data_IF_791926022654
#
_entry.id   IF_791926022654
#
_cell.length_a   1.000
_cell.length_b   1.000
_cell.length_c   1.000
_cell.angle_alpha   90.00
_cell.angle_beta   90.00
_cell.angle_gamma   90.00
#
_symmetry.space_group_name_H-M   'P 1'
#
loop_
_entity.id
_entity.type
_entity.pdbx_description
1 polymer ?
#
# COMPACT_ATOMS: atom_id res chain seq x y z
N UNK A 1 -0.95 18.50 0.87
CA UNK A 1 -1.79 17.30 0.17
C UNK A 1 -3.24 17.25 1.14
N UNK A 2 -4.21 16.66 0.48
CA UNK A 2 -5.51 16.60 0.75
C UNK A 2 -5.37 15.20 1.35
N UNK A 3 -5.94 14.97 3.05
CA UNK A 3 -6.08 13.33 3.82
C UNK A 3 -7.14 13.12 4.32
N UNK A 4 -7.92 12.26 4.48
CA UNK A 4 -9.03 11.67 5.04
C UNK A 4 -8.34 10.75 5.99
N UNK A 5 -8.88 11.09 7.84
CA UNK A 5 -8.54 9.82 8.41
C UNK A 5 -9.71 8.92 9.30
N UNK A 6 -9.20 8.29 9.19
CA UNK A 6 -10.14 7.58 10.37
C UNK A 6 -9.33 7.17 11.99
N UNK A 7 -10.13 7.68 13.31
CA UNK A 7 -9.65 7.29 14.35
C UNK A 7 -10.48 5.45 14.74
N UNK A 8 -10.22 4.50 15.45
CA UNK A 8 -10.65 3.86 16.54
C UNK A 8 -11.67 4.11 16.90
N UNK A 9 -13.49 3.53 16.70
CA UNK A 9 -14.68 3.33 16.99
C UNK A 9 -14.31 4.57 19.04
N UNK A 10 -13.71 3.83 18.97
CA UNK A 10 -14.05 3.53 20.71
C UNK A 10 -11.88 4.56 21.50
N UNK A 11 -11.49 5.70 20.49
CA UNK A 11 -10.11 6.34 20.07
C UNK A 11 -10.68 6.60 21.75
N UNK A 12 -8.76 6.29 22.10
CA UNK A 12 -8.56 6.68 23.86
C UNK A 12 -7.15 8.05 23.38
N UNK A 13 -7.39 9.10 23.43
CA UNK A 13 -6.34 10.09 23.06
C UNK A 13 -5.20 9.32 24.02
N UNK A 14 -5.12 8.76 25.22
CA UNK A 14 -3.79 8.19 25.80
C UNK A 14 -3.33 7.29 25.37
N UNK A 15 -3.90 6.20 24.73
CA UNK A 15 -3.41 4.95 24.19
C UNK A 15 -2.56 5.56 22.85
N UNK A 16 -1.68 4.32 22.55
CA UNK A 16 -1.21 4.34 21.07
C UNK A 16 -1.50 3.18 19.99
N UNK A 17 -2.01 3.52 19.13
CA UNK A 17 -2.52 2.55 18.33
C UNK A 17 -2.11 2.09 17.11
N UNK A 18 -1.98 0.69 16.36
CA UNK A 18 -1.51 0.84 15.02
C UNK A 18 -1.75 1.92 14.21
N UNK A 19 -0.83 1.97 12.84
CA UNK A 19 -1.10 2.68 11.71
C UNK A 19 -1.41 2.25 10.70
N UNK A 20 -2.78 2.35 9.32
CA UNK A 20 -2.55 1.69 8.23
C UNK A 20 -2.94 2.59 7.37
N UNK A 21 -1.57 3.00 6.77
CA UNK A 21 -1.40 4.14 5.84
C UNK A 21 -1.87 3.70 4.13
N UNK A 22 -2.87 3.78 3.57
CA UNK A 22 -4.05 3.66 2.50
C UNK A 22 -3.70 4.65 1.40
N UNK A 23 -2.56 3.87 0.13
CA UNK A 23 -2.85 4.86 -1.38
C UNK A 23 -3.46 4.39 -1.80
N UNK A 24 -4.62 4.78 -2.25
CA UNK A 24 -5.50 5.11 -3.81
C UNK A 24 -4.47 4.50 -5.18
N UNK A 25 -5.18 4.38 -5.94
CA UNK A 25 -5.10 4.23 -7.46
C UNK A 25 -5.16 5.58 -8.20
N UNK A 26 -5.05 5.38 -10.00
CA UNK A 26 -4.90 6.54 -10.40
C UNK A 26 -6.07 7.31 -10.76
N UNK A 27 -7.33 6.42 -10.95
CA UNK A 27 -8.92 7.08 -10.80
C UNK A 27 -8.88 7.87 -9.52
N UNK A 28 -8.76 8.42 -8.48
CA UNK A 28 -9.08 8.55 -7.14
C UNK A 28 -8.17 9.75 -6.85
N UNK A 29 -7.04 10.13 -7.61
CA UNK A 29 -6.52 11.29 -7.77
C UNK A 29 -7.44 12.79 -7.93
N UNK A 30 -7.11 13.39 -7.17
CA UNK A 30 -7.67 14.98 -7.09
C UNK A 30 -7.21 15.53 -6.14
N UNK A 31 -8.29 16.31 -5.61
CA UNK A 31 -8.51 17.66 -4.91
C UNK A 31 -9.90 17.46 -3.31
N UNK A 32 -10.64 17.00 -4.35
CA UNK A 32 -12.13 16.80 -3.12
C UNK A 32 -12.14 16.45 -2.09
N UNK A 33 -10.96 15.38 -1.72
CA UNK A 33 -11.12 14.90 0.12
C UNK A 33 -11.80 14.10 0.38
N UNK A 34 -12.09 13.31 -1.15
CA UNK A 34 -13.44 12.04 -1.04
C UNK A 34 -12.97 10.98 -2.31
N UNK A 35 -12.47 10.75 -2.66
CA UNK A 35 -12.54 9.53 -4.26
C UNK A 35 -11.13 8.85 -3.39
N UNK A 36 -10.51 9.35 -2.78
CA UNK A 36 -9.14 8.17 -1.88
C UNK A 36 -9.96 7.49 -1.86
N UNK A 37 -11.28 7.44 -1.30
CA UNK A 37 -11.87 6.51 -0.12
C UNK A 37 -13.05 5.70 -1.34
N UNK A 38 -13.15 5.97 -2.12
CA UNK A 38 -13.76 5.18 -2.94
C UNK A 38 -13.82 3.21 -3.23
N UNK A 39 -12.52 3.06 -3.34
CA UNK A 39 -12.29 1.77 -2.77
C UNK A 39 -11.55 1.48 -1.28
N UNK A 40 -11.99 0.20 -0.59
CA UNK A 40 -11.09 -0.10 0.18
C UNK A 40 -12.35 0.89 1.73
N UNK A 41 -12.82 2.00 1.57
CA UNK A 41 -13.26 3.08 2.89
C UNK A 41 -14.09 2.52 3.67
N UNK A 42 -15.58 1.32 3.01
CA UNK A 42 -16.51 0.82 3.98
C UNK A 42 -15.25 -0.25 4.24
N UNK A 43 -15.08 -1.47 3.96
CA UNK A 43 -13.68 -2.04 4.40
C UNK A 43 -13.21 -1.65 6.12
N UNK A 44 -12.87 -0.66 5.88
CA UNK A 44 -12.00 0.40 6.63
C UNK A 44 -12.97 0.75 7.87
N UNK A 45 -13.94 1.62 7.18
CA UNK A 45 -15.02 1.85 8.29
C UNK A 45 -16.19 0.92 9.03
N UNK A 46 -16.16 -0.14 8.31
CA UNK A 46 -17.33 -1.37 8.52
C UNK A 46 -17.08 -1.16 10.38
N UNK A 47 -17.82 -1.87 11.17
CA UNK A 47 -18.32 -1.81 12.81
C UNK A 47 -17.23 -3.13 12.96
N UNK A 48 -17.42 -3.99 12.33
CA UNK A 48 -16.75 -5.55 12.63
C UNK A 48 -14.93 -5.13 12.84
N UNK A 49 -14.86 -4.57 11.10
CA UNK A 49 -13.06 -4.23 11.31
C UNK A 49 -12.88 -3.06 12.31
N UNK A 50 -13.16 -2.38 12.48
CA UNK A 50 -13.38 -1.05 13.78
C UNK A 50 -13.06 -1.75 15.00
N UNK A 51 -13.77 -2.51 15.45
CA UNK A 51 -13.51 -3.52 16.66
C UNK A 51 -12.95 -4.68 16.85
N UNK A 52 -12.40 -5.20 15.76
CA UNK A 52 -11.40 -6.39 15.94
C UNK A 52 -10.23 -5.89 15.39
N UNK A 53 -10.20 -4.71 14.79
CA UNK A 53 -8.56 -4.09 14.42
C UNK A 53 -8.61 -2.63 14.29
N UNK A 54 -8.37 -2.15 15.56
CA UNK A 54 -8.90 -0.79 15.92
C UNK A 54 -7.08 -0.51 15.62
N UNK A 55 -7.14 0.79 14.71
CA UNK A 55 -5.98 1.07 14.13
C UNK A 55 -6.57 2.98 14.11
N UNK A 56 -5.07 3.68 13.39
CA UNK A 56 -5.70 4.84 12.81
C UNK A 56 -5.41 4.48 11.53
N UNK A 57 -6.57 5.22 10.68
CA UNK A 57 -6.64 4.99 9.28
C UNK A 57 -6.15 6.27 8.51
N UNK A 58 -5.13 6.28 7.64
CA UNK A 58 -4.73 7.76 7.12
C UNK A 58 -4.27 7.40 5.59
N UNK A 59 -5.42 7.86 4.92
CA UNK A 59 -5.64 7.90 3.60
C UNK A 59 -5.60 9.39 2.75
N UNK A 60 -4.36 9.45 2.24
CA UNK A 60 -4.02 11.06 1.93
C UNK A 60 -4.24 10.90 0.03
N UNK A 61 -5.03 11.92 -0.35
CA UNK A 61 -4.72 12.51 -1.52
C UNK A 61 -3.64 12.57 -2.44
N UNK A 62 -3.66 11.95 -3.72
CA UNK A 62 -2.70 12.52 -4.26
C UNK A 62 -3.05 13.30 -5.43
N UNK A 63 -2.85 14.42 -5.68
CA UNK A 63 -3.02 15.46 -6.60
C UNK A 63 -3.37 14.68 -8.26
N UNK A 64 -4.10 15.86 -8.44
CA UNK A 64 -4.25 15.03 -10.31
C UNK A 64 -3.09 14.62 -11.39
N UNK A 65 -2.27 15.65 -11.15
CA UNK A 65 -1.16 15.62 -12.31
C UNK A 65 0.16 15.15 -11.42
N UNK A 66 -0.27 14.08 -10.17
CA UNK A 66 1.45 13.70 -9.51
C UNK A 66 0.83 12.23 -9.59
N UNK A 67 2.04 10.92 -9.10
CA UNK A 67 1.53 10.00 -8.66
C UNK A 67 2.62 9.56 -7.32
N UNK A 68 2.07 8.33 -6.49
CA UNK A 68 2.97 8.01 -5.53
C UNK A 68 4.31 7.61 -5.74
N UNK A 69 4.57 7.00 -6.83
CA UNK A 69 5.87 6.11 -6.81
C UNK A 69 6.55 6.75 -8.89
N UNK A 70 7.50 6.72 -8.94
CA UNK A 70 8.03 7.02 -9.79
C UNK A 70 8.09 5.88 -11.32
N UNK A 71 7.37 5.88 -12.17
CA UNK A 71 7.55 4.86 -13.14
C UNK A 71 7.34 5.15 -14.33
N UNK A 72 8.08 5.03 -15.66
CA UNK A 72 8.25 5.05 -16.95
C UNK A 72 7.16 4.24 -17.81
N UNK A 73 6.74 4.32 -19.06
CA UNK A 73 6.17 3.39 -20.11
C UNK A 73 4.39 3.52 -19.90
N UNK A 74 3.85 2.62 -20.63
CA UNK A 74 2.75 2.58 -21.09
C UNK A 74 1.82 1.06 -20.16
N UNK A 75 0.96 1.25 -19.95
CA UNK A 75 -0.10 0.24 -19.98
C UNK A 75 0.11 -2.05 -20.15
N UNK A 76 -0.56 -2.09 -19.54
CA UNK A 76 0.00 -3.78 -19.85
C UNK A 76 -0.66 -4.08 -21.57
N UNK A 77 0.20 -4.75 -22.24
CA UNK A 77 -0.46 -4.91 -23.56
C UNK A 77 -0.35 -4.22 -24.94
N UNK A 78 0.43 -3.16 -24.55
CA UNK A 78 0.89 -1.81 -25.58
C UNK A 78 2.67 -2.16 -25.47
N UNK A 79 3.32 -1.63 -26.67
CA UNK A 79 4.71 -2.13 -26.75
C UNK A 79 5.16 -0.86 -25.58
N UNK A 80 6.28 -1.39 -24.85
CA UNK A 80 7.07 -0.90 -23.96
C UNK A 80 6.21 -1.25 -22.78
N UNK A 81 6.88 -2.23 -21.76
CA UNK A 81 6.92 -2.61 -20.29
C UNK A 81 6.97 -1.22 -19.42
N UNK A 82 5.83 -1.41 -18.72
CA UNK A 82 6.07 -0.47 -17.82
C UNK A 82 7.54 -0.23 -17.19
N UNK A 83 8.51 0.75 -16.37
CA UNK A 83 9.55 0.45 -16.19
C UNK A 83 9.26 1.20 -14.74
N UNK A 84 9.98 0.54 -13.44
CA UNK A 84 10.66 1.08 -12.06
C UNK A 84 11.88 1.55 -12.39
N UNK A 85 12.30 3.08 -12.26
CA UNK A 85 13.55 3.37 -12.23
C UNK A 85 14.42 2.85 -10.57
N UNK A 86 15.78 2.63 -10.69
CA UNK A 86 16.47 1.99 -9.54
C UNK A 86 16.69 3.28 -8.82
N UNK A 87 17.32 4.32 -8.72
CA UNK A 87 16.86 5.45 -8.61
C UNK A 87 16.51 6.74 -8.36
N UNK A 88 15.44 6.46 -8.82
CA UNK A 88 14.32 7.94 -8.49
C UNK A 88 14.21 8.03 -7.23
N UNK A 89 14.36 9.98 -7.17
CA UNK A 89 13.99 10.36 -5.75
C UNK A 89 12.26 10.23 -5.77
N UNK A 90 12.13 10.47 -3.92
CA UNK A 90 10.72 10.01 -4.08
C UNK A 90 10.01 11.27 -4.44
N UNK A 91 8.74 11.00 -5.39
CA UNK A 91 7.76 12.09 -5.74
C UNK A 91 7.17 13.20 -4.90
N UNK A 92 7.13 13.93 -4.99
CA UNK A 92 6.83 15.41 -4.15
C UNK A 92 5.51 14.75 -3.06
N UNK A 93 4.70 13.65 -3.60
CA UNK A 93 3.29 13.53 -3.36
C UNK A 93 4.08 12.28 -2.05
N UNK A 94 4.85 11.22 -2.57
CA UNK A 94 6.03 10.54 -1.47
C UNK A 94 6.25 10.91 -0.25
N UNK A 95 7.22 12.16 -0.45
CA UNK A 95 7.88 12.65 0.26
C UNK A 95 7.13 13.41 1.57
N UNK A 96 5.87 14.00 0.85
CA UNK A 96 4.49 14.73 1.63
C UNK A 96 3.86 13.82 2.59
N UNK A 97 3.87 12.37 1.79
CA UNK A 97 2.86 11.28 2.84
C UNK A 97 4.07 10.99 3.72
N UNK A 98 5.87 11.00 3.73
CA UNK A 98 6.34 10.57 4.69
C UNK A 98 6.07 10.99 5.77
N UNK A 99 6.57 12.76 5.43
CA UNK A 99 5.92 13.91 6.48
C UNK A 99 4.51 13.88 7.02
N UNK A 100 4.06 13.56 6.52
CA UNK A 100 2.40 13.22 7.12
C UNK A 100 2.59 12.28 8.37
N UNK A 101 3.27 11.34 7.80
CA UNK A 101 3.11 9.98 8.87
C UNK A 101 4.09 10.15 10.05
N UNK A 102 5.41 10.89 9.47
CA UNK A 102 6.03 11.42 10.75
C UNK A 102 5.43 12.46 11.49
N UNK A 103 4.51 13.30 11.08
CA UNK A 103 3.76 13.49 12.11
C UNK A 103 2.99 12.98 12.94
N UNK A 104 2.30 12.06 12.66
CA UNK A 104 1.40 11.19 13.65
C UNK A 104 2.44 10.52 14.41
N UNK A 105 3.36 10.16 13.93
CA UNK A 105 4.61 9.86 15.40
C UNK A 105 4.59 10.38 16.05
N UNK A 106 5.13 11.35 15.56
CA UNK A 106 5.21 12.56 16.63
C UNK A 106 4.62 13.10 17.36
N UNK A 107 3.15 12.86 17.50
CA UNK A 107 2.25 13.28 18.23
C UNK A 107 2.17 11.79 19.58
N UNK A 108 3.14 11.21 19.49
CA UNK A 108 3.23 10.44 20.22
C UNK A 108 1.79 9.16 20.19
N UNK A 109 0.81 9.23 19.22
CA UNK A 109 -0.48 8.31 19.33
C UNK A 109 -0.21 6.97 18.78
N UNK A 110 0.67 6.77 18.22
CA UNK A 110 1.28 5.39 17.40
C UNK A 110 1.88 4.62 17.64
N UNK A 111 1.35 3.50 17.99
CA UNK A 111 2.65 2.65 18.09
C UNK A 111 3.43 2.37 17.21
N UNK A 112 4.40 2.31 16.83
CA UNK A 112 5.66 2.47 16.07
C UNK A 112 6.02 1.69 15.77
N UNK A 113 6.11 0.34 16.02
CA UNK A 113 5.86 -1.26 15.89
C UNK A 113 4.88 -1.65 15.04
N UNK A 114 3.74 -1.17 14.79
CA UNK A 114 2.57 -1.07 14.11
C UNK A 114 1.89 -0.64 13.25
N UNK A 115 2.92 0.10 12.52
CA UNK A 115 2.48 0.63 11.20
C UNK A 115 2.91 -0.35 10.16
N UNK A 116 1.49 -0.13 9.16
CA UNK A 116 1.02 -1.21 8.01
C UNK A 116 0.64 -0.07 7.01
N UNK A 117 1.16 -0.39 5.46
CA UNK A 117 1.12 0.55 4.42
C UNK A 117 0.14 -0.62 3.61
N UNK A 118 -0.95 -0.19 3.06
CA UNK A 118 -1.81 -1.13 1.83
C UNK A 118 -1.93 0.11 0.52
N UNK A 119 -2.10 -0.44 -0.91
CA UNK A 119 -3.00 0.32 -1.93
C UNK A 119 -2.79 -0.21 -2.92
N UNK A 120 -3.60 0.27 -3.65
CA UNK A 120 -4.22 -0.20 -4.91
C UNK A 120 -3.37 0.07 -6.62
N UNK A 121 -2.92 -0.38 -7.41
CA UNK A 121 -2.61 -0.15 -8.62
C UNK A 121 -1.70 1.03 -8.46
N UNK A 122 -1.70 2.02 -8.93
CA UNK A 122 -1.19 3.52 -8.80
C UNK A 122 -0.38 3.09 -7.24
N UNK A 123 -1.34 2.69 -6.27
CA UNK A 123 -0.93 2.78 -4.78
C UNK A 123 -0.41 1.82 -3.96
N UNK A 124 -0.50 0.81 -4.81
CA UNK A 124 0.30 -0.86 -4.95
C UNK A 124 1.74 -0.54 -5.58
N UNK A 125 2.02 0.15 -6.52
CA UNK A 125 3.38 0.84 -6.34
C UNK A 125 3.87 1.54 -5.53
N UNK A 126 3.28 2.44 -5.04
CA UNK A 126 3.81 3.38 -4.08
C UNK A 126 3.83 2.60 -2.93
N UNK A 127 2.99 1.54 -2.54
CA UNK A 127 2.99 0.93 -1.57
C UNK A 127 4.35 -0.21 -1.18
N UNK A 128 4.96 -0.52 -2.93
CA UNK A 128 6.15 -1.12 -2.87
C UNK A 128 7.47 0.02 -2.43
N UNK A 129 7.23 1.02 -3.29
CA UNK A 129 8.15 2.51 -3.27
C UNK A 129 8.44 3.06 -1.72
N UNK A 130 7.43 3.30 -0.99
CA UNK A 130 7.66 3.61 0.64
C UNK A 130 8.07 2.32 1.32
N UNK A 131 8.24 1.20 0.44
CA UNK A 131 8.96 0.02 1.99
C UNK A 131 10.30 0.18 1.72
N UNK A 132 10.47 -0.22 0.12
CA UNK A 132 11.93 0.32 -0.21
C UNK A 132 12.21 1.27 -0.19
N UNK A 133 12.34 2.60 0.56
CA UNK A 133 12.88 3.78 0.99
C UNK A 133 13.26 3.62 2.52
N UNK A 134 12.11 3.11 3.38
CA UNK A 134 11.92 3.12 4.79
C UNK A 134 11.56 1.96 4.86
N UNK A 135 12.58 0.76 4.95
CA UNK A 135 12.42 -0.55 5.36
C UNK A 135 12.56 -1.08 6.78
N UNK A 136 12.69 -0.06 7.66
CA UNK A 136 12.13 -0.35 9.04
C UNK A 136 11.14 0.20 9.50
N UNK A 137 10.26 0.90 8.62
CA UNK A 137 9.01 1.77 9.26
C UNK A 137 8.15 0.70 9.02
N UNK A 138 7.46 0.39 8.62
CA UNK A 138 6.23 -0.69 8.25
C UNK A 138 6.42 -2.40 8.92
N UNK A 139 5.49 -2.34 9.57
CA UNK A 139 5.33 -4.13 10.13
C UNK A 139 5.63 -5.39 8.83
N UNK A 140 4.16 -4.60 7.81
CA UNK A 140 3.29 -5.05 7.06
C UNK A 140 3.20 -4.29 5.96
N UNK A 141 3.27 -5.04 4.60
CA UNK A 141 3.11 -4.15 3.70
C UNK A 141 1.98 -5.54 2.11
N UNK A 142 0.66 -4.44 1.96
CA UNK A 142 -0.47 -5.27 0.79
C UNK A 142 -0.14 -4.67 0.14
N UNK A 143 0.38 -4.57 -0.92
CA UNK A 143 0.20 -4.25 -2.42
C UNK A 143 -0.84 -4.78 -3.31
N UNK A 144 -1.45 -4.28 -4.01
CA UNK A 144 -2.47 -4.81 -4.59
C UNK A 144 -1.75 -4.08 -6.20
N UNK A 145 -1.98 -5.17 -7.12
CA UNK A 145 -2.10 -4.83 -8.75
C UNK A 145 -1.10 -4.07 -9.00
N UNK A 146 0.16 -3.81 -8.26
CA UNK A 146 1.52 -3.28 -8.36
C UNK A 146 2.14 -3.51 -8.67
N UNK A 147 3.42 -3.07 -8.90
CA UNK A 147 4.77 -3.24 -9.50
C UNK A 147 6.18 -2.70 -8.71
N UNK A 148 7.66 -2.94 -8.88
CA UNK A 148 8.23 -2.09 -8.64
C UNK A 148 9.35 -2.40 -9.25
N UNK A 149 10.37 -2.04 -9.13
CA UNK A 149 12.05 -2.16 -9.65
C UNK A 149 12.54 -3.64 -8.65
N UNK A 150 12.78 -4.64 -9.58
CA UNK A 150 13.47 -6.21 -8.86
C UNK A 150 14.22 -5.66 -8.46
N UNK A 151 15.16 -4.58 -8.62
CA UNK A 151 16.39 -5.14 -8.51
C UNK A 151 16.60 -4.34 -6.59
N UNK A 152 15.82 -3.51 -6.65
CA UNK A 152 15.59 -2.84 -5.23
C UNK A 152 14.71 -3.74 -4.46
N UNK A 153 13.91 -4.69 -4.98
CA UNK A 153 13.28 -5.94 -4.04
C UNK A 153 14.35 -6.87 -3.77
N UNK A 154 14.81 -7.00 -4.57
CA UNK A 154 15.77 -8.21 -4.63
C UNK A 154 17.14 -7.90 -3.59
N UNK A 155 17.48 -6.67 -3.26
CA UNK A 155 18.45 -6.17 -2.32
C UNK A 155 17.58 -5.88 -0.98
N UNK A 156 16.23 -6.06 -0.91
CA UNK A 156 15.92 -5.76 0.51
C UNK A 156 16.17 -6.66 1.57
N UNK A 157 16.74 -5.53 2.78
CA UNK A 157 17.02 -5.38 4.31
C UNK A 157 15.95 -5.34 5.23
N UNK A 158 15.23 -5.27 5.04
CA UNK A 158 13.73 -4.54 6.30
C UNK A 158 13.44 -5.58 6.85
N UNK A 159 12.77 -5.08 7.90
CA UNK A 159 11.50 -6.31 8.47
C UNK A 159 10.42 -6.73 7.74
N UNK A 160 9.90 -6.10 6.85
CA UNK A 160 8.35 -5.57 6.37
C UNK A 160 7.95 -7.37 6.16
N UNK A 161 6.81 -7.58 6.30
CA UNK A 161 6.46 -8.62 5.83
C UNK A 161 5.07 -8.27 4.47
N UNK A 162 5.37 -8.72 3.30
CA UNK A 162 4.58 -8.50 2.68
C UNK A 162 3.59 -9.91 1.76
N UNK A 163 2.23 -9.26 1.87
CA UNK A 163 1.09 -9.63 0.92
C UNK A 163 0.75 -9.37 0.17
N UNK A 164 1.25 -9.83 -1.14
CA UNK A 164 1.09 -9.48 -2.54
C UNK A 164 -0.10 -9.95 -3.35
N UNK A 165 -1.19 -9.42 -3.93
CA UNK A 165 -2.42 -9.40 -4.07
C UNK A 165 -2.42 -9.08 -5.70
N UNK A 166 -3.20 -9.73 -6.90
CA UNK A 166 -3.03 -9.57 -7.92
C UNK A 166 -4.14 -10.36 -8.75
N UNK A 167 -5.07 -9.85 -9.94
CA UNK A 167 -6.02 -10.48 -10.92
C UNK A 167 -4.88 -11.09 -11.75
N UNK A 168 -5.00 -12.56 -11.96
CA UNK A 168 -4.37 -13.24 -12.90
C UNK A 168 -4.66 -13.03 -14.39
N UNK A 169 -5.99 -12.17 -14.48
CA UNK A 169 -6.16 -11.36 -16.04
C UNK A 169 -6.46 -9.95 -16.24
N UNK A 170 -5.51 -9.22 -15.59
CA UNK A 170 -5.60 -7.54 -15.55
C UNK A 170 -4.62 -6.92 -16.65
N UNK A 171 -5.47 -6.32 -17.29
CA UNK A 171 -5.47 -5.73 -18.62
C UNK A 171 -4.91 -4.15 -18.50
N UNK A 172 -4.31 -4.24 -17.46
CA UNK A 172 -4.05 -2.49 -17.06
C UNK A 172 -2.75 -2.85 -16.56
N UNK A 173 -2.31 -3.24 -15.47
CA UNK A 173 -0.86 -4.20 -14.96
C UNK A 173 -0.50 -5.20 -15.23
N UNK A 174 0.20 -5.21 -15.90
CA UNK A 174 0.81 -7.30 -16.06
C UNK A 174 1.06 -7.57 -14.75
N UNK A 175 0.22 -8.46 -14.49
CA UNK A 175 -0.10 -9.45 -13.15
C UNK A 175 1.79 -10.05 -13.00
N UNK A 176 2.55 -10.12 -14.55
CA UNK A 176 4.02 -10.52 -14.10
C UNK A 176 4.81 -9.27 -12.82
N UNK A 177 4.44 -8.60 -12.77
CA UNK A 177 5.22 -7.46 -12.13
C UNK A 177 4.80 -8.17 -10.23
N UNK A 178 3.76 -8.46 -10.28
CA UNK A 178 3.33 -8.76 -8.74
C UNK A 178 4.51 -10.45 -9.12
N UNK A 179 4.48 -10.98 -9.38
CA UNK A 179 5.34 -12.67 -10.10
C UNK A 179 6.52 -12.30 -9.41
N UNK A 180 6.96 -10.97 -10.20
CA UNK A 180 8.59 -11.21 -10.14
C UNK A 180 8.54 -10.43 -8.96
N UNK A 181 7.97 -9.55 -8.84
CA UNK A 181 7.82 -9.19 -6.91
C UNK A 181 8.28 -9.79 -5.94
N UNK A 182 7.15 -11.05 -5.98
CA UNK A 182 7.43 -11.92 -4.89
C UNK A 182 8.39 -12.71 -5.17
N UNK A 183 9.14 -13.18 -6.18
CA UNK A 183 10.31 -14.14 -6.49
C UNK A 183 11.45 -13.68 -5.76
N UNK A 184 11.74 -11.63 -5.92
CA UNK A 184 12.94 -11.28 -6.32
C UNK A 184 12.76 -10.88 -4.57
N UNK A 185 11.32 -10.71 -3.53
CA UNK A 185 11.18 -10.69 -2.12
C UNK A 185 11.59 -11.62 -1.59
N UNK A 186 11.40 -13.00 -2.37
CA UNK A 186 11.83 -14.77 -1.49
C UNK A 186 13.01 -14.58 -1.31
N UNK A 187 13.58 -14.15 -2.86
CA UNK A 187 15.22 -14.12 -3.19
C UNK A 187 15.87 -13.44 -1.99
N UNK A 188 15.68 -12.10 -1.66
CA UNK A 188 15.91 -11.71 -0.61
C UNK A 188 16.06 -11.88 0.99
N UNK A 189 15.15 -12.75 0.92
CA UNK A 189 14.80 -13.74 2.46
C UNK A 189 13.91 -13.02 3.23
N UNK A 190 12.91 -12.06 2.33
CA UNK A 190 11.87 -11.35 3.10
C UNK A 190 10.20 -12.55 3.18
N UNK A 191 9.70 -12.27 4.32
CA UNK A 191 8.60 -12.64 4.46
C UNK A 191 7.56 -12.27 3.55
N UNK A 192 7.17 -12.94 2.52
CA UNK A 192 6.36 -12.80 1.41
C UNK A 192 5.37 -13.89 1.23
N UNK A 193 3.63 -13.61 1.38
CA UNK A 193 2.99 -14.56 0.36
C UNK A 193 2.34 -13.81 -0.49
N UNK A 194 2.17 -14.42 -1.88
CA UNK A 194 1.47 -14.12 -3.07
C UNK A 194 0.18 -14.64 -3.13
N UNK A 195 -0.73 -14.36 -3.37
CA UNK A 195 -2.18 -14.59 -3.53
C UNK A 195 -2.38 -13.79 -5.15
N UNK A 196 -3.14 -14.69 -6.68
CA UNK A 196 -3.29 -14.47 -7.42
C UNK A 196 -4.63 -14.88 -7.55
N UNK A 197 -5.32 -13.56 -8.51
CA UNK A 197 -6.92 -14.25 -8.50
C UNK A 197 -7.43 -14.56 -10.10
N UNK A 198 -7.44 -15.49 -10.26
CA UNK A 198 -7.54 -16.73 -11.67
C UNK A 198 -9.05 -15.58 -12.36
N UNK A 199 -8.29 -15.43 -13.76
CA UNK A 199 -9.68 -14.55 -14.32
C UNK A 199 -10.35 -13.09 -13.92
N UNK A 200 -9.77 -13.23 -12.65
CA UNK A 200 -9.75 -11.64 -12.37
C UNK A 200 -9.33 -10.16 -13.04
N UNK A 201 -9.72 -9.34 -13.60
CA UNK A 201 -8.92 -7.90 -14.24
C UNK A 201 -8.79 -6.93 -13.09
N UNK A 202 -8.17 -6.35 -13.65
CA UNK A 202 -7.37 -5.06 -12.90
C UNK A 202 -7.98 -4.21 -10.94
N UNK A 203 -9.54 -4.33 -11.53
CA UNK A 203 -10.15 -4.47 -10.04
C UNK A 203 -9.92 -5.50 -9.21
N UNK A 204 -8.59 -6.46 -8.72
CA UNK A 204 -8.43 -7.61 -8.13
C UNK A 204 -8.27 -6.91 -6.52
N UNK A 205 -8.00 -5.38 -6.18
CA UNK A 205 -8.65 -5.28 -4.86
C UNK A 205 -10.01 -4.93 -4.64
N UNK A 206 -11.32 -5.83 -5.14
CA UNK A 206 -12.86 -6.02 -4.63
C UNK A 206 -12.01 -7.50 -3.69
N UNK A 207 -11.36 -8.41 -4.70
CA UNK A 207 -11.08 -9.57 -3.97
C UNK A 207 -10.58 -9.65 -2.86
N UNK A 208 -8.96 -9.18 -2.69
CA UNK A 208 -8.07 -8.08 -1.78
C UNK A 208 -8.70 -8.05 -0.86
N UNK A 209 -9.65 -7.16 -0.51
CA UNK A 209 -10.29 -6.59 0.51
C UNK A 209 -11.08 -7.22 1.32
N UNK A 210 -12.19 -8.18 0.43
CA UNK A 210 -12.81 -9.70 0.67
C UNK A 210 -12.31 -10.52 1.38
N UNK A 211 -11.05 -10.76 1.37
CA UNK A 211 -10.04 -11.80 2.34
C UNK A 211 -10.48 -12.04 3.51
N UNK A 212 -10.77 -12.87 4.16
CA UNK A 212 -11.77 -12.71 5.33
C UNK A 212 -9.95 -12.67 6.33
N UNK A 213 -8.58 -12.92 6.12
CA UNK A 213 -7.69 -12.74 6.83
C UNK A 213 -6.75 -11.44 6.18
N UNK A 214 -7.88 -10.66 5.76
CA UNK A 214 -6.81 -9.13 4.81
C UNK A 214 -6.12 -8.64 5.71
N UNK A 215 -7.16 -8.33 7.05
CA UNK A 215 -6.82 -7.23 8.07
C UNK A 215 -6.19 -8.34 9.28
N UNK A 216 -6.60 -9.43 9.90
CA UNK A 216 -5.65 -10.54 10.38
C UNK A 216 -4.48 -10.45 10.17
N UNK A 217 -3.61 -10.98 9.08
CA UNK A 217 -2.76 -10.57 8.62
C UNK A 217 -1.75 -9.82 8.82
N UNK A 218 -2.20 -8.38 8.63
CA UNK A 218 -1.86 -7.33 8.93
C UNK A 218 -1.08 -7.16 10.47
N UNK A 219 -2.29 -7.65 11.38
CA UNK A 219 -2.32 -7.32 12.94
C UNK A 219 -1.35 -8.37 13.55
N UNK A 220 -0.53 -9.89 12.56
CA UNK A 220 -0.02 -10.63 12.97
C UNK A 220 1.51 -10.23 13.49
N UNK A 221 1.84 -8.77 12.47
CA UNK A 221 3.43 -8.68 12.67
C UNK A 221 3.42 -7.30 13.20
N UNK A 222 4.91 -7.34 13.76
CA UNK A 222 5.05 -5.84 14.74
C UNK A 222 6.60 -6.20 14.30
N UNK A 223 7.44 -4.98 13.98
CA UNK A 223 9.02 -4.31 13.99
C UNK A 223 9.64 -4.84 15.25
#
# INVERSE_FOLDING_TARGET
MYKRQLYPRDYNPAQKYPVILFLHGAGERGSDNEAQLVHGGDMFASFENQTKYPAIIIAPQCPAEKTWSEYKGLNAGKEGKRFYPLNAPATQSMAAVKELLDSYIAEGKVDTKRIYVTGLSMGGMGTFDIVMRYPNLFAAATPICGGANLQRLANFKGKTAFSIYHGGSDSVVDVQFSRDANEALKKAGADVRYKEFPGVDHNSWDNAFAEPDYLAWMFQHSL
#
